data_IF_192932843710
#
_entry.id   IF_192932843710
#
_cell.length_a   1.000
_cell.length_b   1.000
_cell.length_c   1.000
_cell.angle_alpha   90.00
_cell.angle_beta   90.00
_cell.angle_gamma   90.00
#
_symmetry.space_group_name_H-M   'P 1'
#
loop_
_entity.id
_entity.type
_entity.pdbx_description
1 polymer ?
#
# COMPACT_ATOMS: atom_id res chain seq x y z
N UNK A 1 14.72 3.20 -22.79
CA UNK A 1 14.18 2.69 -21.49
C UNK A 1 14.10 3.18 -20.14
N UNK A 2 15.44 3.65 -19.76
CA UNK A 2 15.44 4.23 -18.31
C UNK A 2 15.02 5.41 -17.95
N UNK A 3 14.65 6.22 -18.94
CA UNK A 3 14.13 7.22 -18.87
C UNK A 3 12.31 7.31 -18.68
N UNK A 4 11.80 6.41 -19.32
CA UNK A 4 10.35 6.26 -19.12
C UNK A 4 9.73 5.77 -18.19
N UNK A 5 10.67 4.57 -17.42
CA UNK A 5 10.05 3.80 -16.62
C UNK A 5 10.36 5.47 -15.34
N UNK A 6 11.78 5.67 -15.47
CA UNK A 6 11.52 6.42 -14.00
C UNK A 6 10.75 7.94 -14.06
N UNK A 7 10.45 8.40 -15.30
CA UNK A 7 9.32 9.34 -15.48
C UNK A 7 8.15 9.11 -15.09
N UNK A 8 7.79 7.75 -15.47
CA UNK A 8 6.28 7.29 -15.05
C UNK A 8 6.00 6.21 -13.16
N UNK A 9 7.35 6.04 -12.53
CA UNK A 9 7.16 5.81 -11.32
C UNK A 9 7.85 6.75 -10.67
N UNK A 10 8.68 7.57 -10.93
CA UNK A 10 9.23 8.82 -9.99
C UNK A 10 8.81 10.25 -10.27
N UNK A 11 8.37 10.47 -11.60
CA UNK A 11 8.09 12.17 -11.65
C UNK A 11 6.45 11.83 -11.47
N UNK A 12 6.21 12.68 -9.62
CA UNK A 12 4.72 12.84 -9.53
C UNK A 12 4.55 13.94 -10.18
N UNK A 13 3.43 14.26 -10.97
CA UNK A 13 2.88 15.42 -11.43
C UNK A 13 2.84 16.40 -10.44
N UNK A 14 3.31 17.59 -10.65
CA UNK A 14 3.51 18.94 -9.81
C UNK A 14 2.29 18.73 -8.89
N UNK A 15 2.49 18.84 -7.59
CA UNK A 15 1.86 19.04 -6.85
C UNK A 15 1.03 20.39 -6.74
N UNK A 16 0.97 21.47 -7.62
CA UNK A 16 0.56 22.35 -7.98
C UNK A 16 -1.07 22.29 -8.90
N UNK A 17 -1.73 21.82 -8.22
CA UNK A 17 -2.73 22.14 -9.33
C UNK A 17 -3.24 23.45 -9.31
N UNK A 18 -2.72 24.38 -9.90
CA UNK A 18 -2.89 25.56 -10.47
C UNK A 18 -3.16 25.93 -11.91
N UNK A 19 -4.68 26.11 -11.99
CA UNK A 19 -5.13 25.80 -13.15
C UNK A 19 -4.46 27.01 -14.26
N UNK A 20 -3.37 26.51 -15.32
CA UNK A 20 -2.99 27.10 -16.22
C UNK A 20 -4.40 27.65 -17.41
N UNK A 21 -4.38 28.70 -17.50
CA UNK A 21 -5.54 29.62 -18.35
C UNK A 21 -7.07 29.14 -17.65
N UNK A 22 -7.14 29.13 -16.50
CA UNK A 22 -8.51 29.63 -15.77
C UNK A 22 -9.66 28.39 -15.92
N UNK A 23 -9.47 27.29 -17.03
CA UNK A 23 -10.33 26.19 -17.14
C UNK A 23 -10.08 24.81 -15.97
N UNK A 24 -10.94 24.35 -15.22
CA UNK A 24 -11.00 23.32 -14.29
C UNK A 24 -10.77 22.61 -14.89
N UNK A 25 -9.04 21.49 -14.86
CA UNK A 25 -8.74 20.59 -15.38
C UNK A 25 -9.93 19.31 -14.65
N UNK A 26 -10.51 19.09 -15.94
CA UNK A 26 -11.10 18.03 -16.13
C UNK A 26 -10.55 16.99 -15.44
N UNK A 27 -10.61 16.13 -14.30
CA UNK A 27 -10.36 14.74 -14.00
C UNK A 27 -10.03 13.61 -14.99
N UNK A 28 -8.96 13.12 -15.15
CA UNK A 28 -9.35 11.86 -16.03
C UNK A 28 -9.83 11.16 -15.56
N UNK A 29 -10.75 10.54 -16.46
CA UNK A 29 -11.64 9.30 -16.19
C UNK A 29 -11.35 7.85 -15.90
N UNK A 30 -11.55 7.56 -14.74
CA UNK A 30 -10.77 6.36 -14.43
C UNK A 30 -12.07 5.21 -14.76
N UNK A 31 -13.36 5.69 -14.66
CA UNK A 31 -14.53 4.29 -14.35
C UNK A 31 -14.36 3.54 -15.32
N UNK A 32 -13.57 3.45 -16.11
CA UNK A 32 -12.88 2.15 -16.89
C UNK A 32 -12.26 1.06 -17.13
N UNK A 33 -11.89 1.85 -16.01
CA UNK A 33 -10.38 0.75 -14.96
C UNK A 33 -10.54 -0.16 -14.00
N UNK A 34 -12.24 -0.02 -13.50
CA UNK A 34 -13.13 -0.61 -12.04
C UNK A 34 -13.84 -1.60 -12.85
N UNK A 35 -14.13 -1.98 -14.05
CA UNK A 35 -14.48 -3.06 -14.66
C UNK A 35 -13.38 -4.21 -15.13
N UNK A 36 -12.31 -3.46 -15.49
CA UNK A 36 -11.18 -4.39 -15.71
C UNK A 36 -10.88 -5.13 -14.55
N UNK A 37 -10.36 -4.09 -13.36
CA UNK A 37 -10.23 -4.62 -12.17
C UNK A 37 -10.94 -5.73 -11.84
N UNK A 38 -12.03 -5.66 -11.79
CA UNK A 38 -13.27 -6.29 -11.50
C UNK A 38 -12.93 -7.66 -11.64
N UNK A 39 -12.76 -8.24 -12.92
CA UNK A 39 -12.75 -9.08 -13.87
C UNK A 39 -11.52 -9.09 -14.41
N UNK A 40 -10.72 -9.46 -14.38
CA UNK A 40 -9.42 -9.67 -15.24
C UNK A 40 -9.08 -10.54 -16.33
N UNK A 41 -8.83 -10.02 -17.74
CA UNK A 41 -8.94 -11.24 -18.69
C UNK A 41 -7.59 -11.95 -18.58
N UNK A 42 -7.52 -13.01 -18.75
CA UNK A 42 -6.11 -13.75 -18.96
C UNK A 42 -5.06 -13.13 -19.73
N UNK A 43 -5.10 -12.18 -20.42
CA UNK A 43 -3.86 -11.09 -21.04
C UNK A 43 -4.26 -10.32 -19.91
N UNK A 44 -4.94 -9.84 -19.30
CA UNK A 44 -4.78 -8.56 -18.24
C UNK A 44 -3.86 -9.28 -17.49
N UNK A 45 -4.01 -10.70 -16.81
CA UNK A 45 -2.56 -10.95 -15.86
C UNK A 45 -1.44 -11.88 -16.41
N UNK A 46 -1.40 -11.80 -17.72
CA UNK A 46 0.09 -11.55 -18.46
C UNK A 46 0.67 -10.37 -17.91
N UNK A 47 0.06 -9.42 -18.49
CA UNK A 47 0.65 -8.03 -18.85
C UNK A 47 0.45 -7.32 -17.37
N UNK A 48 -0.23 -7.84 -16.28
CA UNK A 48 0.08 -7.49 -15.06
C UNK A 48 1.25 -8.26 -14.21
N UNK A 49 1.45 -9.88 -14.40
CA UNK A 49 3.14 -10.67 -14.26
C UNK A 49 4.30 -9.45 -14.79
N UNK A 50 3.82 -9.42 -15.65
CA UNK A 50 5.00 -8.40 -16.12
C UNK A 50 5.39 -7.24 -15.93
N UNK A 51 4.22 -6.59 -16.24
CA UNK A 51 5.04 -4.90 -14.72
C UNK A 51 5.07 -5.66 -13.49
N UNK A 52 4.64 -6.06 -13.00
CA UNK A 52 4.71 -6.32 -11.21
C UNK A 52 5.89 -7.07 -11.34
N UNK A 53 6.32 -7.96 -11.95
CA UNK A 53 7.79 -8.73 -11.94
C UNK A 53 8.98 -7.32 -12.70
N UNK A 54 9.03 -6.61 -13.31
CA UNK A 54 9.67 -5.93 -13.65
C UNK A 54 9.89 -4.78 -12.36
N UNK A 55 8.73 -4.38 -12.23
CA UNK A 55 8.76 -3.25 -10.98
C UNK A 55 9.32 -4.19 -9.43
N UNK A 56 8.86 -5.10 -9.28
CA UNK A 56 9.54 -5.34 -8.32
C UNK A 56 10.98 -5.94 -8.24
N UNK A 57 11.56 -6.28 -9.52
CA UNK A 57 12.66 -6.68 -9.47
C UNK A 57 13.27 -5.28 -9.69
N UNK A 58 13.22 -4.42 -10.07
CA UNK A 58 13.63 -3.44 -10.03
C UNK A 58 13.99 -2.42 -8.70
N UNK A 59 12.64 -3.00 -7.97
CA UNK A 59 12.59 -2.47 -6.88
C UNK A 59 13.42 -3.23 -5.64
N UNK A 60 14.27 -4.50 -6.05
CA UNK A 60 14.74 -5.71 -5.01
C UNK A 60 16.31 -4.80 -5.85
N UNK A 61 16.79 -4.55 -6.83
CA UNK A 61 17.80 -3.94 -6.87
C UNK A 61 18.10 -2.85 -5.98
N UNK A 62 16.80 -1.99 -5.95
CA UNK A 62 17.37 -0.78 -5.79
C UNK A 62 17.62 -0.54 -3.35
N UNK A 63 15.99 -1.66 -3.43
CA UNK A 63 15.94 -1.53 -1.95
C UNK A 63 17.30 -2.45 -0.98
N UNK A 64 17.31 -3.74 -1.82
CA UNK A 64 17.91 -4.73 -0.85
C UNK A 64 20.06 -5.03 -1.52
N UNK A 65 20.12 -4.30 -2.86
CA UNK A 65 21.45 -4.87 -3.75
C UNK A 65 21.77 -3.32 -3.41
N UNK A 66 21.40 -2.18 -3.54
CA UNK A 66 22.00 -0.86 -3.95
C UNK A 66 22.13 0.30 -2.76
N UNK A 67 21.07 -0.34 -1.22
CA UNK A 67 20.75 0.48 0.10
C UNK A 67 21.20 -0.81 0.85
N UNK A 68 21.51 -0.03 2.14
CA UNK A 68 21.67 -0.92 3.42
C UNK A 68 20.21 -0.99 4.25
N UNK A 69 19.69 -2.09 3.72
CA UNK A 69 18.51 -2.98 4.13
C UNK A 69 18.65 -3.78 5.22
N UNK A 70 17.65 -3.10 6.52
CA UNK A 70 17.49 -4.23 7.95
C UNK A 70 16.02 -4.55 7.29
N UNK A 71 16.09 -6.07 7.70
CA UNK A 71 14.61 -6.21 7.57
C UNK A 71 14.58 -7.69 8.95
N UNK A 72 12.99 -7.25 9.40
CA UNK A 72 12.93 -7.63 10.82
C UNK A 72 11.57 -8.17 10.44
N UNK A 73 11.70 -9.87 10.85
CA UNK A 73 10.49 -10.64 10.98
C UNK A 73 9.52 -10.90 9.49
N UNK A 74 10.29 -10.63 8.64
CA UNK A 74 9.70 -10.77 7.49
C UNK A 74 9.17 -12.24 7.22
N UNK A 75 9.50 -13.04 7.53
CA UNK A 75 9.17 -14.75 7.92
C UNK A 75 7.44 -14.32 8.30
N UNK A 76 6.44 -13.72 8.70
CA UNK A 76 5.38 -13.75 9.56
C UNK A 76 4.38 -13.40 8.37
N UNK A 77 4.95 -12.48 7.68
CA UNK A 77 4.15 -12.47 5.86
C UNK A 77 4.72 -13.66 5.07
N UNK A 78 5.62 -13.81 5.32
CA UNK A 78 5.96 -15.11 3.56
C UNK A 78 5.39 -16.51 4.22
N UNK A 79 5.79 -16.53 5.55
CA UNK A 79 4.88 -17.98 6.12
C UNK A 79 3.01 -17.42 5.76
N UNK A 80 2.72 -16.58 5.73
CA UNK A 80 0.95 -16.41 6.03
C UNK A 80 0.50 -16.45 4.22
N UNK A 81 1.46 -15.78 3.18
CA UNK A 81 1.58 -15.96 1.83
C UNK A 81 1.55 -17.43 1.53
N UNK A 82 2.38 -18.16 2.33
CA UNK A 82 2.45 -19.37 1.55
C UNK A 82 1.70 -20.70 2.06
N UNK A 83 0.97 -20.37 3.76
CA UNK A 83 0.63 -21.35 3.84
C UNK A 83 -1.06 -21.10 4.44
N UNK A 84 -1.57 -19.81 4.06
CA UNK A 84 -2.90 -19.76 4.39
C UNK A 84 -3.77 -19.98 3.47
N UNK A 85 -4.87 -20.15 3.85
CA UNK A 85 -5.81 -21.09 2.90
C UNK A 85 -6.24 -19.85 2.02
N UNK A 86 -6.95 -20.28 0.78
CA UNK A 86 -6.72 -19.39 -0.49
C UNK A 86 -8.56 -18.47 0.32
N UNK A 87 -8.92 -18.81 0.49
CA UNK A 87 -10.23 -18.14 1.09
C UNK A 87 -10.10 -17.18 1.90
N UNK A 88 -9.00 -17.27 3.22
CA UNK A 88 -8.47 -16.29 4.11
C UNK A 88 -8.17 -15.23 3.49
N UNK A 89 -8.37 -14.01 3.75
CA UNK A 89 -8.13 -12.83 2.94
C UNK A 89 -6.95 -12.34 3.71
N UNK A 90 -5.69 -11.68 2.90
CA UNK A 90 -4.79 -10.43 3.92
C UNK A 90 -5.14 -9.36 3.55
N UNK A 91 -4.87 -9.00 4.86
CA UNK A 91 -4.85 -7.54 4.37
C UNK A 91 -3.23 -6.89 5.55
N UNK A 92 -2.21 -6.36 4.62
CA UNK A 92 -1.46 -5.10 4.94
C UNK A 92 -1.45 -3.83 5.37
N UNK A 93 -1.16 -3.60 6.38
CA UNK A 93 -1.30 -2.16 6.89
C UNK A 93 0.13 -1.15 7.00
N UNK A 94 0.58 -0.19 6.53
CA UNK A 94 1.83 0.15 6.81
C UNK A 94 1.66 2.12 6.73
N UNK A 95 3.07 2.27 7.25
CA UNK A 95 3.16 3.81 7.21
C UNK A 95 3.70 4.38 5.86
N UNK A 96 3.24 5.89 5.61
CA UNK A 96 3.53 6.61 4.01
C UNK A 96 4.64 7.44 4.29
N UNK A 97 5.61 7.11 3.91
CA UNK A 97 6.74 8.43 3.66
C UNK A 97 7.55 8.39 2.86
N UNK A 98 7.33 7.87 1.57
CA UNK A 98 7.48 7.87 0.40
C UNK A 98 6.83 7.41 -0.66
N UNK A 99 6.63 8.34 -1.94
CA UNK A 99 6.22 7.77 -3.03
C UNK A 99 6.54 5.99 -3.87
N UNK A 100 7.76 5.91 -3.10
CA UNK A 100 8.30 4.53 -3.43
C UNK A 100 8.14 3.80 -2.29
N UNK A 101 7.15 3.71 -1.50
CA UNK A 101 6.76 2.77 -0.41
C UNK A 101 6.34 1.61 -0.79
N UNK A 102 5.13 1.78 -1.72
CA UNK A 102 4.75 0.86 -2.30
C UNK A 102 5.39 -0.63 -3.38
N UNK A 103 5.70 0.08 -3.99
CA UNK A 103 6.72 -0.48 -5.12
C UNK A 103 8.26 -1.37 -4.19
N UNK A 104 8.82 -0.29 -3.16
CA UNK A 104 9.60 -0.59 -2.83
C UNK A 104 10.29 -1.89 -1.67
N UNK A 105 8.81 -1.81 -0.75
CA UNK A 105 8.61 -2.83 0.79
C UNK A 105 8.52 -4.23 -0.58
N UNK A 106 7.48 -4.14 -1.46
CA UNK A 106 7.36 -5.78 -2.16
C UNK A 106 8.63 -6.42 -2.90
N UNK A 107 10.29 -5.30 -2.74
CA UNK A 107 11.35 -5.72 -3.60
C UNK A 107 12.04 -6.53 -2.52
N UNK A 108 11.22 -6.82 -0.85
CA UNK A 108 11.98 -7.44 -0.09
C UNK A 108 11.47 -9.05 -0.17
N UNK A 109 10.43 -9.30 -0.96
CA UNK A 109 9.81 -10.49 -1.06
C UNK A 109 10.38 -11.48 -1.92
N UNK A 110 10.45 -12.92 -1.76
CA UNK A 110 11.06 -13.52 -2.76
C UNK A 110 10.36 -13.41 -4.34
N UNK A 111 11.15 -13.34 -5.34
CA UNK A 111 10.91 -13.16 -6.66
C UNK A 111 9.59 -14.08 -7.26
N UNK A 112 9.55 -15.36 -6.38
CA UNK A 112 8.49 -16.21 -7.03
C UNK A 112 6.94 -15.83 -6.60
N UNK A 113 7.29 -14.96 -5.21
CA UNK A 113 6.02 -14.43 -4.79
C UNK A 113 5.48 -13.25 -5.58
N UNK A 114 6.30 -12.47 -6.05
CA UNK A 114 6.23 -11.18 -6.93
C UNK A 114 5.99 -11.49 -8.02
N UNK A 115 6.21 -12.54 -8.78
CA UNK A 115 5.98 -12.58 -9.90
C UNK A 115 4.83 -13.26 -10.06
N UNK A 116 3.48 -13.84 -8.58
CA UNK A 116 2.70 -14.67 -9.15
C UNK A 116 1.46 -13.97 -8.76
N UNK A 117 0.20 -13.24 -9.93
CA UNK A 117 -0.25 -12.43 -9.98
C UNK A 117 -1.58 -12.90 -8.77
N UNK A 118 -1.62 -14.63 -8.32
CA UNK A 118 -2.11 -14.46 -7.61
C UNK A 118 -2.24 -14.33 -6.32
N UNK A 119 -0.96 -14.03 -5.96
CA UNK A 119 -0.03 -14.43 -4.84
C UNK A 119 -0.08 -12.53 -4.26
N UNK A 120 0.26 -11.59 -5.20
CA UNK A 120 1.07 -10.79 -4.96
C UNK A 120 -0.39 -9.42 -5.13
N UNK A 121 -0.02 -8.71 -3.72
CA UNK A 121 -1.36 -7.34 -3.32
C UNK A 121 -1.91 -6.49 -4.14
N UNK A 122 -3.30 -6.15 -4.09
CA UNK A 122 -3.90 -5.16 -4.65
C UNK A 122 -3.60 -4.01 -4.03
N UNK A 123 -3.35 -2.80 -4.26
CA UNK A 123 -2.95 -1.41 -3.60
C UNK A 123 -3.81 -0.78 -3.64
N UNK A 124 -3.80 0.52 -2.66
CA UNK A 124 -4.86 1.92 -3.44
C UNK A 124 -3.70 2.88 -3.70
N UNK A 125 -4.25 3.75 -4.52
CA UNK A 125 -3.35 4.55 -5.80
C UNK A 125 -3.76 5.78 -5.57
N UNK A 126 -3.24 7.09 -5.43
CA UNK A 126 -4.31 7.96 -5.47
C UNK A 126 -4.55 8.39 -7.41
N UNK A 127 -5.66 8.89 -7.29
CA UNK A 127 -6.41 8.97 -9.16
C UNK A 127 -5.61 10.36 -9.30
N UNK A 128 -5.49 11.50 -8.64
CA UNK A 128 -4.63 12.81 -9.40
C UNK A 128 -3.15 12.40 -9.42
N UNK A 129 -2.56 11.53 -8.82
CA UNK A 129 -1.10 11.46 -9.16
C UNK A 129 -0.81 10.48 -9.88
N UNK A 130 -1.47 9.19 -10.21
CA UNK A 130 -1.18 7.85 -11.19
C UNK A 130 -2.28 7.30 -11.52
N UNK A 131 -3.29 8.36 -11.97
CA UNK A 131 -4.24 7.83 -13.33
C UNK A 131 -4.80 9.12 -13.53
N UNK A 132 -3.23 10.03 -14.06
CA UNK A 132 -3.28 11.28 -14.76
C UNK A 132 -3.89 11.28 -16.16
N UNK A 133 -3.38 10.18 -17.22
CA UNK A 133 -3.91 9.72 -18.24
C UNK A 133 -3.88 8.26 -18.90
N UNK A 134 -4.18 7.52 -19.94
CA UNK A 134 -4.13 6.45 -20.25
C UNK A 134 -2.90 5.50 -20.23
N UNK A 135 -1.77 6.09 -20.59
CA UNK A 135 -0.53 5.38 -20.23
C UNK A 135 -0.23 4.93 -18.69
N UNK A 136 -0.41 6.02 -18.08
CA UNK A 136 -0.17 6.11 -16.78
C UNK A 136 -0.94 4.98 -16.14
N UNK A 137 -2.37 5.36 -16.05
CA UNK A 137 -3.62 4.40 -16.32
C UNK A 137 -3.51 3.26 -16.19
N UNK A 138 -2.79 2.98 -17.06
CA UNK A 138 -2.71 0.93 -17.91
C UNK A 138 -1.03 0.84 -16.51
N UNK A 139 -0.38 1.35 -16.60
CA UNK A 139 0.67 1.17 -15.85
C UNK A 139 0.36 0.64 -14.37
N UNK A 140 -0.01 1.90 -14.30
CA UNK A 140 -0.84 1.36 -12.34
C UNK A 140 -1.89 0.28 -12.28
N UNK A 141 -2.70 0.16 -13.04
CA UNK A 141 -3.76 -0.60 -12.89
C UNK A 141 -3.32 -2.01 -13.27
N UNK A 142 -2.26 -2.61 -14.25
CA UNK A 142 -1.16 -3.60 -14.62
C UNK A 142 -0.68 -3.62 -12.96
N UNK A 143 -0.34 -2.64 -12.50
CA UNK A 143 0.50 -2.63 -10.98
C UNK A 143 -0.27 -3.10 -10.14
N UNK A 144 -1.69 -3.52 -10.27
CA UNK A 144 -2.74 -3.96 -9.32
C UNK A 144 -3.29 -2.81 -8.81
N UNK A 145 -3.43 -1.59 -8.85
CA UNK A 145 -3.34 -0.33 -8.51
C UNK A 145 -4.65 0.17 -8.43
N UNK A 146 -5.43 0.48 -7.83
CA UNK A 146 -6.95 0.49 -7.23
C UNK A 146 -7.13 2.18 -7.24
N UNK A 147 -7.54 2.94 -8.46
CA UNK A 147 -7.30 4.20 -8.03
C UNK A 147 -8.32 5.10 -7.17
N UNK A 148 -8.11 5.40 -6.23
CA UNK A 148 -8.77 6.31 -4.97
C UNK A 148 -8.75 7.41 -5.36
N UNK A 149 -9.74 8.45 -5.06
CA UNK A 149 -10.13 9.85 -5.07
C UNK A 149 -10.47 10.18 -3.72
N UNK A 150 -8.77 11.11 -3.63
CA UNK A 150 -8.70 11.70 -2.06
C UNK A 150 -9.55 12.29 -1.85
N UNK A 151 -10.20 12.49 -0.30
CA UNK A 151 -11.12 13.43 0.11
C UNK A 151 -12.96 12.63 -0.63
N UNK A 152 -13.23 11.85 -0.94
CA UNK A 152 -14.00 11.53 -1.67
C UNK A 152 -15.12 10.34 -0.01
N UNK A 153 -14.47 10.54 0.93
CA UNK A 153 -15.16 9.69 1.94
C UNK A 153 -14.45 8.27 1.78
N UNK A 154 -15.11 7.72 2.42
CA UNK A 154 -15.15 6.06 2.61
C UNK A 154 -16.16 5.22 1.72
N UNK A 155 -17.19 5.84 1.08
CA UNK A 155 -18.05 5.41 0.20
C UNK A 155 -17.41 5.69 -0.94
N UNK A 156 -16.38 5.25 -1.93
CA UNK A 156 -15.81 5.40 -2.74
C UNK A 156 -15.38 4.15 -3.69
N UNK A 157 -15.79 3.71 -5.12
CA UNK A 157 -15.37 2.14 -5.71
C UNK A 157 -14.32 1.76 -5.04
N UNK A 158 -13.24 2.34 -4.99
CA UNK A 158 -11.96 2.04 -4.39
C UNK A 158 -12.05 1.19 -3.30
N UNK A 159 -12.84 1.33 -2.43
CA UNK A 159 -13.21 0.97 -1.10
C UNK A 159 -13.77 -0.54 -1.51
N UNK A 160 -14.88 -0.36 -2.16
CA UNK A 160 -15.78 -1.49 -2.03
C UNK A 160 -15.27 -2.48 -2.87
N UNK A 161 -13.90 -2.12 -3.96
CA UNK A 161 -13.17 -2.73 -4.71
C UNK A 161 -12.31 -3.76 -3.80
N UNK A 162 -11.66 -3.07 -2.96
CA UNK A 162 -10.68 -3.70 -1.93
C UNK A 162 -11.75 -4.79 -0.88
N UNK A 163 -13.18 -4.06 -0.88
CA UNK A 163 -13.64 -5.34 0.10
C UNK A 163 -14.22 -6.41 -0.89
N UNK A 164 -14.75 -6.34 -1.71
CA UNK A 164 -14.47 -7.54 -3.28
C UNK A 164 -13.14 -8.19 -2.98
N UNK A 165 -12.14 -7.34 -2.98
CA UNK A 165 -10.93 -8.45 -3.26
C UNK A 165 -10.75 -8.94 -2.26
N UNK A 166 -11.13 -8.70 -0.87
CA UNK A 166 -11.03 -9.47 0.18
C UNK A 166 -11.93 -10.12 0.15
N UNK A 167 -13.08 -10.74 -0.02
CA UNK A 167 -14.13 -11.76 -0.14
C UNK A 167 -13.64 -12.74 -1.12
N UNK A 168 -12.64 -12.62 -2.60
CA UNK A 168 -12.16 -13.35 -3.01
C UNK A 168 -10.70 -14.23 -2.46
N UNK A 169 -10.56 -13.17 -0.92
CA UNK A 169 -9.26 -14.18 -0.42
C UNK A 169 -8.05 -14.00 -0.80
N UNK A 170 -8.36 -12.51 -1.43
CA UNK A 170 -6.91 -12.00 -1.92
C UNK A 170 -6.19 -11.03 -1.19
N UNK A 171 -5.16 -10.39 -1.34
CA UNK A 171 -4.80 -9.62 -0.27
C UNK A 171 -4.58 -8.28 -0.65
N UNK A 172 -4.89 -7.17 -0.12
CA UNK A 172 -5.03 -6.15 0.14
C UNK A 172 -4.12 -5.08 0.60
N UNK A 173 -3.45 -3.95 0.24
CA UNK A 173 -2.12 -3.53 1.35
C UNK A 173 -2.79 -2.36 1.29
N UNK A 174 -2.70 -1.50 2.11
CA UNK A 174 -3.62 -0.17 2.48
C UNK A 174 -2.43 0.78 3.37
N UNK A 175 -2.26 1.93 2.84
CA UNK A 175 -1.65 3.02 3.84
C UNK A 175 -2.79 3.99 4.80
N UNK A 176 -3.05 3.50 5.54
CA UNK A 176 -4.24 4.27 6.39
C UNK A 176 -3.67 5.72 6.83
N UNK A 177 -2.82 6.33 6.35
CA UNK A 177 -2.14 7.63 6.70
C UNK A 177 -3.33 8.39 5.42
N UNK A 178 -3.53 8.27 4.11
CA UNK A 178 -4.58 8.44 2.88
C UNK A 178 -3.30 9.30 2.46
N UNK A 179 -2.06 9.71 2.82
CA UNK A 179 -1.67 10.79 1.97
C UNK A 179 0.07 9.81 2.46
N UNK A 180 1.20 10.54 1.46
CA UNK A 180 2.28 10.57 2.10
C UNK A 180 2.48 11.41 3.36
N UNK A 181 2.84 11.27 4.47
CA UNK A 181 3.37 11.66 5.79
C UNK A 181 5.06 12.07 5.50
N UNK A 182 4.64 13.54 5.20
CA UNK A 182 6.38 14.59 4.60
C UNK A 182 6.80 14.94 6.02
N UNK A 183 5.88 14.77 7.03
CA UNK A 183 6.65 15.45 8.55
C UNK A 183 6.74 14.88 9.38
N UNK A 184 6.07 13.34 8.95
CA UNK A 184 6.85 12.38 10.02
C UNK A 184 6.06 12.27 11.37
N UNK A 185 5.33 12.98 11.61
CA UNK A 185 3.89 13.29 12.81
C UNK A 185 2.99 12.15 12.59
N UNK A 186 2.60 11.81 13.69
CA UNK A 186 0.73 10.78 13.85
C UNK A 186 -0.01 11.66 13.26
N UNK A 187 -0.14 10.85 12.53
CA UNK A 187 -1.79 11.32 11.85
C UNK A 187 -2.53 10.23 11.82
N UNK A 188 -3.65 11.32 12.13
CA UNK A 188 -5.02 10.12 12.21
C UNK A 188 -5.39 8.82 11.35
N UNK A 189 -5.07 7.89 11.34
CA UNK A 189 -5.61 7.16 10.30
C UNK A 189 -7.62 7.35 9.65
N UNK A 190 -7.17 6.73 8.56
CA UNK A 190 -8.60 7.35 8.19
C UNK A 190 -9.67 5.95 8.30
N UNK A 191 -10.83 6.23 8.19
CA UNK A 191 -11.31 5.07 8.63
C UNK A 191 -12.18 4.07 7.42
N UNK A 192 -11.40 4.42 6.11
CA UNK A 192 -11.50 3.46 5.11
C UNK A 192 -11.10 1.99 5.43
N UNK A 193 -9.46 1.88 6.40
CA UNK A 193 -9.53 0.62 6.70
C UNK A 193 -10.30 -0.28 7.40
N UNK A 194 -10.99 0.86 8.18
CA UNK A 194 -12.00 0.32 9.54
C UNK A 194 -13.22 -0.50 8.89
N UNK A 195 -13.39 0.77 7.63
CA UNK A 195 -15.00 0.04 6.66
C UNK A 195 -14.32 -1.55 5.73
N UNK A 196 -13.37 -1.11 4.97
CA UNK A 196 -12.65 -2.12 4.79
C UNK A 196 -12.88 -3.90 5.40
N UNK A 197 -12.21 -3.59 6.90
CA UNK A 197 -12.31 -5.26 7.70
C UNK A 197 -13.84 -4.91 8.36
N UNK A 198 -14.16 -4.34 8.28
CA UNK A 198 -16.09 -4.39 9.17
C UNK A 198 -16.46 -4.89 8.28
N UNK A 199 -17.11 -4.59 6.87
CA UNK A 199 -17.82 -5.19 5.66
C UNK A 199 -17.04 -6.42 5.22
N UNK A 200 -15.95 -6.94 5.66
CA UNK A 200 -15.46 -7.75 4.37
C UNK A 200 -15.82 -8.96 5.99
N UNK A 201 -16.98 -10.45 5.04
CA UNK A 201 -17.42 -11.13 5.73
C UNK A 201 -16.47 -12.47 6.36
N UNK A 202 -15.47 -12.35 6.24
CA UNK A 202 -14.27 -13.31 6.65
C UNK A 202 -12.99 -12.04 7.46
N UNK A 203 -13.12 -12.22 8.39
CA UNK A 203 -11.81 -11.46 8.89
C UNK A 203 -10.33 -11.49 8.48
N UNK A 204 -9.96 -10.90 7.94
CA UNK A 204 -8.52 -11.02 7.20
C UNK A 204 -8.00 -11.20 8.27
N UNK A 205 -6.74 -11.85 8.09
CA UNK A 205 -5.32 -12.10 8.37
C UNK A 205 -4.68 -10.39 8.14
N UNK A 206 -4.38 -9.78 9.80
CA UNK A 206 -3.75 -8.12 9.24
C UNK A 206 -2.47 -8.27 10.40
N UNK A 207 -1.30 -7.71 9.28
CA UNK A 207 0.00 -7.85 9.31
C UNK A 207 0.09 -6.16 9.58
N UNK A 208 0.43 -5.66 10.39
CA UNK A 208 1.09 -4.63 10.58
C UNK A 208 2.31 -4.25 10.23
N UNK A 209 3.20 -3.06 8.80
CA UNK A 209 4.41 -2.96 8.93
C UNK A 209 4.86 -1.53 9.31
N UNK A 210 6.15 -1.47 9.56
CA UNK A 210 6.73 -0.42 9.84
C UNK A 210 8.06 0.29 9.16
N UNK A 211 8.11 0.89 8.43
CA UNK A 211 9.41 1.40 7.46
C UNK A 211 10.00 2.42 8.29
N UNK A 212 11.22 2.68 8.03
CA UNK A 212 11.72 4.23 8.11
C UNK A 212 13.04 4.22 6.95
N UNK A 213 13.25 5.24 6.48
CA UNK A 213 14.67 5.93 5.43
C UNK A 213 13.73 5.94 3.89
N UNK A 214 12.69 4.95 3.81
CA UNK A 214 12.32 5.30 2.20
C UNK A 214 11.88 6.89 1.51
N UNK A 215 12.17 7.67 2.66
CA UNK A 215 12.32 9.09 1.91
C UNK A 215 13.68 9.57 1.75
N UNK A 216 14.40 8.98 2.09
CA UNK A 216 15.64 9.15 2.23
C UNK A 216 16.47 8.74 0.63
N UNK A 217 15.88 7.20 -0.02
CA UNK A 217 15.80 6.92 -0.96
C UNK A 217 15.54 7.27 -2.16
N UNK A 218 14.43 7.91 -1.91
CA UNK A 218 13.65 8.67 -3.01
C UNK A 218 12.72 10.05 -2.18
N UNK A 219 13.55 11.12 -2.12
CA UNK A 219 13.23 12.01 -1.72
C UNK A 219 11.49 12.40 -2.21
N UNK A 220 10.46 13.20 -1.50
CA UNK A 220 9.26 13.79 -1.60
C UNK A 220 9.57 14.76 -2.10
N UNK A 221 10.61 15.59 -2.49
CA UNK A 221 10.63 16.96 -2.51
C UNK A 221 11.67 16.78 -4.57
N UNK A 222 11.99 17.71 -5.17
CA UNK A 222 12.72 18.04 -6.81
C UNK A 222 14.02 18.22 -5.52
N UNK A 223 14.78 17.37 -6.32
CA UNK A 223 14.77 16.40 -7.23
C UNK A 223 14.90 15.27 -6.89
N UNK A 224 13.69 14.82 -7.51
CA UNK A 224 13.41 13.40 -7.32
C UNK A 224 14.45 12.48 -7.88
N UNK A 225 15.68 11.92 -7.57
CA UNK A 225 16.45 10.98 -7.59
C UNK A 225 16.56 9.90 -7.10
N UNK A 226 16.71 9.06 -7.07
CA UNK A 226 17.38 7.77 -6.42
C UNK A 226 18.63 7.57 -5.61
N UNK A 227 18.33 7.80 -4.28
CA UNK A 227 19.78 8.07 -3.74
C UNK A 227 20.60 6.58 -3.27
N UNK A 228 21.38 5.98 -3.12
CA UNK A 228 22.00 4.28 -3.08
C UNK A 228 22.56 4.80 -2.03
N UNK A 229 22.92 3.93 -1.04
CA UNK A 229 23.55 3.51 0.18
C UNK A 229 22.89 3.98 1.52
N UNK A 230 21.70 4.43 1.33
CA UNK A 230 20.87 4.84 2.34
C UNK A 230 20.50 3.63 3.34
N UNK A 231 20.66 3.93 4.60
CA UNK A 231 20.05 2.45 5.50
C UNK A 231 18.33 2.84 5.78
N UNK A 232 17.88 1.67 5.35
CA UNK A 232 16.44 1.12 5.60
C UNK A 232 16.27 0.24 7.06
N UNK A 233 15.31 0.90 7.57
CA UNK A 233 14.71 -0.52 8.68
C UNK A 233 12.99 -0.88 7.91
N UNK A 234 12.63 -2.32 8.09
CA UNK A 234 11.57 -2.66 7.80
C UNK A 234 11.33 -3.29 9.04
N UNK A 235 10.61 -3.73 9.63
CA UNK A 235 9.81 -4.76 10.60
C UNK A 235 8.47 -4.93 10.61
N UNK A 236 8.08 -6.19 10.25
CA UNK A 236 6.85 -6.58 9.82
C UNK A 236 6.41 -7.19 11.47
N UNK A 237 5.25 -6.83 11.73
CA UNK A 237 4.42 -7.04 13.16
C UNK A 237 3.95 -8.13 13.13
N UNK A 238 3.71 -8.78 14.34
CA UNK A 238 2.41 -10.24 14.79
C UNK A 238 0.90 -9.51 13.77
N UNK A 239 0.19 -10.61 13.51
CA UNK A 239 -1.01 -10.74 12.74
C UNK A 239 -1.60 -9.66 14.26
N UNK A 240 -2.64 -8.78 13.60
CA UNK A 240 -3.27 -7.79 14.80
C UNK A 240 -5.03 -8.66 15.29
N UNK A 241 -4.65 -8.96 15.71
CA UNK A 241 -6.15 -9.73 16.14
C UNK A 241 -6.95 -8.69 16.91
N UNK A 242 -8.42 -8.72 16.18
CA UNK A 242 -9.55 -8.06 15.97
C UNK A 242 -10.88 -8.87 16.94
N UNK A 243 -10.50 -10.20 17.14
CA UNK A 243 -11.71 -11.30 17.41
C UNK A 243 -12.20 -10.89 18.25
N UNK A 244 -11.95 -10.29 19.42
CA UNK A 244 -12.67 -9.32 20.47
C UNK A 244 -13.40 -8.47 20.21
N UNK A 245 -12.57 -7.25 19.09
CA UNK A 245 -13.36 -6.08 19.00
C UNK A 245 -14.72 -6.34 17.69
N UNK A 246 -14.61 -7.31 17.21
CA UNK A 246 -15.55 -7.82 16.03
C UNK A 246 -16.81 -9.04 17.34
N UNK A 247 -16.69 -9.61 18.05
CA UNK A 247 -17.55 -9.68 18.82
C UNK A 247 -18.35 -8.71 19.34
N UNK A 248 -17.73 -8.14 20.56
CA UNK A 248 -18.37 -6.88 20.77
C UNK A 248 -18.89 -6.12 20.07
N UNK A 249 -18.30 -5.31 18.72
CA UNK A 249 -19.40 -5.25 17.65
C UNK A 249 -21.00 -6.20 17.82
N UNK A 250 -20.66 -7.19 17.79
CA UNK A 250 -22.08 -8.21 17.33
C UNK A 250 -23.21 -8.33 18.17
N UNK A 251 -22.46 -8.09 19.71
CA UNK A 251 -23.30 -8.41 20.66
C UNK A 251 -24.10 -7.61 21.20
N UNK A 252 -23.23 -6.20 20.88
CA UNK A 252 -23.22 -4.72 21.17
C UNK A 252 -23.52 -3.89 19.97
N UNK A 253 -24.51 -3.73 18.71
CA UNK A 253 -24.50 -3.35 17.75
C UNK A 253 -24.17 -1.68 17.62
N UNK A 254 -23.65 -1.21 17.09
CA UNK A 254 -23.04 0.63 17.38
C UNK A 254 -23.44 0.56 15.59
N UNK A 255 -23.62 2.20 15.31
CA UNK A 255 -23.71 2.36 14.31
C UNK A 255 -22.45 2.11 12.94
N UNK A 256 -22.64 2.15 12.14
CA UNK A 256 -21.33 1.28 11.14
C UNK A 256 -20.50 2.33 10.63
N UNK A 257 -20.52 3.83 11.38
CA UNK A 257 -19.42 4.72 11.53
C UNK A 257 -18.47 4.50 12.74
N UNK A 258 -18.96 4.43 13.79
CA UNK A 258 -18.90 4.19 15.23
C UNK A 258 -17.95 2.52 14.98
N UNK A 259 -18.46 1.14 13.90
CA UNK A 259 -17.75 0.18 13.96
C UNK A 259 -16.61 0.74 13.92
N UNK A 260 -16.49 1.39 12.35
CA UNK A 260 -15.09 1.68 11.46
C UNK A 260 -14.35 2.34 12.44
N UNK A 261 -14.67 3.35 13.25
CA UNK A 261 -13.49 4.66 14.09
C UNK A 261 -12.81 3.09 15.18
N UNK A 262 -13.85 2.44 15.73
CA UNK A 262 -13.48 1.52 16.91
C UNK A 262 -12.77 0.41 16.40
N UNK A 263 -12.08 0.11 14.99
CA UNK A 263 -11.39 -0.45 13.88
C UNK A 263 -10.28 -0.44 13.93
N UNK A 264 -10.32 0.97 13.53
CA UNK A 264 -9.50 2.23 13.24
C UNK A 264 -8.64 2.03 14.34
N UNK A 265 -9.29 2.44 15.29
CA UNK A 265 -8.09 3.08 16.78
C UNK A 265 -7.22 1.82 16.65
N UNK A 266 -7.85 0.58 17.14
CA UNK A 266 -7.21 -0.30 17.39
C UNK A 266 -5.88 -0.47 16.29
N UNK A 267 -6.57 -0.64 15.42
CA UNK A 267 -5.35 -1.08 14.04
C UNK A 267 -4.25 0.30 14.21
N UNK A 268 -4.59 1.40 14.52
CA UNK A 268 -3.78 2.54 14.71
C UNK A 268 -2.76 2.42 15.95
N UNK A 269 -3.46 1.78 17.33
CA UNK A 269 -3.15 1.58 18.47
C UNK A 269 -2.05 0.60 18.36
N UNK A 270 -1.69 -0.45 17.60
CA UNK A 270 -0.98 -1.21 16.92
C UNK A 270 0.18 -1.40 16.29
N UNK A 271 -0.42 0.10 15.19
CA UNK A 271 0.57 -0.01 14.34
C UNK A 271 1.95 1.25 14.99
N UNK A 272 1.27 1.85 16.22
CA UNK A 272 1.86 2.91 17.42
C UNK A 272 2.56 2.11 17.93
N UNK A 273 2.49 0.82 18.45
CA UNK A 273 3.60 0.20 18.91
C UNK A 273 4.81 -0.72 17.96
N UNK A 274 4.37 -0.91 17.06
CA UNK A 274 5.09 -1.66 16.17
C UNK A 274 6.39 -0.27 15.78
N UNK A 275 5.59 0.75 15.87
CA UNK A 275 6.60 2.02 15.08
C UNK A 275 7.41 2.41 16.34
N UNK A 276 7.13 2.36 17.42
CA UNK A 276 8.28 2.63 18.50
C UNK A 276 8.83 1.22 18.70
N UNK A 277 9.07 0.24 18.24
CA UNK A 277 9.73 -0.71 18.15
C UNK A 277 11.04 -0.41 16.89
N UNK A 278 10.29 -0.41 16.09
CA UNK A 278 10.60 0.20 14.57
C UNK A 278 12.10 0.67 14.13
N UNK A 279 11.54 2.43 15.18
CA UNK A 279 12.36 3.16 15.74
C UNK A 279 13.76 2.53 16.44
N UNK A 280 13.54 2.21 17.85
CA UNK A 280 14.24 1.68 18.26
C UNK A 280 16.09 0.32 17.83
N UNK A 281 14.65 -0.36 16.80
CA UNK A 281 15.47 -1.10 15.51
C UNK A 281 16.57 -0.26 15.05
N UNK A 282 16.18 0.91 14.26
CA UNK A 282 16.73 1.60 13.20
C UNK A 282 18.03 2.64 14.12
N UNK A 283 17.44 3.26 15.37
CA UNK A 283 18.58 3.76 15.90
C UNK A 283 19.96 2.89 16.30
N UNK A 284 19.26 1.57 16.78
CA UNK A 284 20.58 0.55 17.08
C UNK A 284 21.28 0.57 15.90
N UNK A 285 20.41 0.40 14.89
CA UNK A 285 21.41 0.14 13.21
C UNK A 285 22.15 1.39 12.88
N UNK A 286 21.81 2.18 13.10
CA UNK A 286 22.31 3.34 12.88
C UNK A 286 23.74 3.70 13.77
N UNK A 287 23.60 3.13 15.40
CA UNK A 287 24.74 3.71 15.98
C UNK A 287 25.61 2.01 15.83
N UNK A 288 25.42 1.10 15.25
CA UNK A 288 26.31 -0.19 14.97
C UNK A 288 27.05 0.13 13.52
N UNK A 289 27.05 1.09 12.80
CA UNK A 289 27.57 1.09 11.51
C UNK A 289 28.25 2.08 11.37
#
# INVERSE_FOLDING_TARGET
MSSFLFNLILKPPSMNGAAVGGQPLIPYNIDWIFPKLRRPSRLWHIASTGVIGLVGFFSKIVIVWLNKTRVHNIQILENVLENRSKDTPLLTVSNHHSCFDDPGMWGLLKLRNVCNHNVIRWSMAAHDICFTNKYHSLFFMYGKCIPVVRGAGVYQPAIDLCIEKLKLGHWVHVFPEGKVNMTKEDLRFKWGVGRIIYETPVLPVIIPIWHIGMETVLPNEPPYYLRLGKKLTYNFGKPIDLNDVMERLKMNPVSEEEARKIITDKIQEEMMVLKEETERLHFDYIKSS
#
